data_IF_127953681268
#
_entry.id   IF_127953681268
#
_cell.length_a   1.000
_cell.length_b   1.000
_cell.length_c   1.000
_cell.angle_alpha   90.00
_cell.angle_beta   90.00
_cell.angle_gamma   90.00
#
_symmetry.space_group_name_H-M   'P 1'
#
loop_
_entity.id
_entity.type
_entity.pdbx_description
1 polymer ?
#
# COMPACT_ATOMS: atom_id res chain seq x y z
N UNK A 1 3.04 -5.44 -8.63
CA UNK A 1 4.41 -6.05 -8.97
C UNK A 1 4.84 -6.98 -8.13
N UNK A 2 4.52 -7.30 -6.17
CA UNK A 2 5.54 -8.04 -5.36
C UNK A 2 5.70 -9.23 -5.90
N UNK A 3 4.71 -10.01 -6.34
CA UNK A 3 4.30 -11.08 -7.38
C UNK A 3 5.41 -11.58 -8.05
N UNK A 4 6.22 -10.61 -9.12
CA UNK A 4 7.38 -10.14 -9.98
C UNK A 4 8.64 -10.45 -9.28
N UNK A 5 8.63 -9.91 -8.09
CA UNK A 5 9.98 -9.72 -7.21
C UNK A 5 10.13 -11.40 -6.54
N UNK A 6 8.85 -11.53 -6.16
CA UNK A 6 8.91 -13.05 -5.48
C UNK A 6 9.41 -14.29 -6.52
N UNK A 7 8.81 -14.44 -7.70
CA UNK A 7 8.94 -15.26 -8.51
C UNK A 7 10.52 -14.85 -9.54
N UNK A 8 11.32 -13.81 -9.18
CA UNK A 8 12.96 -13.64 -9.41
C UNK A 8 13.48 -13.84 -7.82
N UNK A 9 13.19 -13.98 -6.80
CA UNK A 9 13.21 -14.24 -5.49
C UNK A 9 14.46 -13.35 -4.87
N UNK A 10 13.82 -12.07 -5.50
CA UNK A 10 14.46 -11.14 -4.91
C UNK A 10 13.98 -10.63 -3.78
N UNK A 11 14.12 -10.76 -2.69
CA UNK A 11 13.78 -10.05 -1.48
C UNK A 11 14.11 -9.03 -0.99
N UNK A 12 14.78 -8.97 -0.92
CA UNK A 12 16.01 -7.55 -0.41
C UNK A 12 15.61 -5.89 -1.04
N UNK A 13 15.12 -5.10 -0.05
CA UNK A 13 13.97 -4.12 -0.32
C UNK A 13 15.04 -2.93 -1.02
N UNK A 14 16.68 -2.36 -0.74
CA UNK A 14 17.15 -1.64 -1.42
C UNK A 14 17.39 -2.28 -2.67
N UNK A 15 17.53 -3.51 -3.31
CA UNK A 15 17.29 -4.10 -4.63
C UNK A 15 16.05 -3.78 -5.47
N UNK A 16 14.77 -4.21 -4.59
CA UNK A 16 13.83 -3.59 -5.18
C UNK A 16 13.46 -2.06 -5.64
N UNK A 17 13.76 -1.16 -4.30
CA UNK A 17 13.99 -0.11 -5.10
C UNK A 17 14.72 0.79 -5.84
N UNK A 18 15.86 0.16 -5.77
CA UNK A 18 17.25 0.07 -6.99
C UNK A 18 16.50 -0.23 -8.73
N UNK A 19 15.79 -1.73 -8.54
CA UNK A 19 15.32 -2.26 -9.78
C UNK A 19 13.89 -1.23 -10.54
N UNK A 20 13.37 -0.66 -9.14
CA UNK A 20 12.15 -0.07 -9.84
C UNK A 20 12.69 1.76 -10.17
N UNK A 21 13.49 2.01 -9.35
CA UNK A 21 13.86 3.28 -9.53
C UNK A 21 14.74 3.82 -11.02
N UNK A 22 15.15 2.33 -11.58
CA UNK A 22 15.68 2.10 -13.58
C UNK A 22 14.43 2.53 -14.26
N UNK A 23 13.13 2.01 -13.91
CA UNK A 23 12.06 2.23 -14.78
C UNK A 23 11.36 3.18 -14.46
N UNK A 24 11.64 3.98 -13.99
CA UNK A 24 11.03 5.97 -13.54
C UNK A 24 11.60 6.29 -14.79
N UNK A 25 10.57 6.87 -15.34
CA UNK A 25 10.56 8.06 -16.25
C UNK A 25 10.13 9.72 -16.21
N UNK A 26 10.12 10.21 -16.61
CA UNK A 26 9.66 11.71 -17.02
C UNK A 26 9.56 12.44 -15.72
N UNK A 27 8.70 12.69 -15.19
CA UNK A 27 8.03 13.38 -13.98
C UNK A 27 8.62 12.46 -12.76
N UNK A 28 8.55 11.19 -13.31
CA UNK A 28 8.57 10.13 -11.66
C UNK A 28 9.73 10.09 -11.39
N UNK A 29 10.60 9.88 -12.32
CA UNK A 29 12.02 10.41 -12.48
C UNK A 29 12.53 11.25 -11.90
N UNK A 30 11.75 12.48 -12.28
CA UNK A 30 12.48 13.66 -11.51
C UNK A 30 12.27 13.56 -10.00
N UNK A 31 10.94 13.54 -9.45
CA UNK A 31 10.01 13.64 -8.40
C UNK A 31 11.92 12.39 -7.36
N UNK A 32 11.74 11.27 -8.03
CA UNK A 32 12.82 10.80 -6.72
C UNK A 32 14.23 10.90 -7.32
N UNK A 33 14.93 11.82 -8.11
CA UNK A 33 16.20 12.28 -7.91
C UNK A 33 16.24 13.54 -6.77
N UNK A 34 14.88 14.04 -7.08
CA UNK A 34 14.93 15.08 -5.69
C UNK A 34 14.53 14.34 -4.37
N UNK A 35 13.38 14.21 -4.50
CA UNK A 35 13.49 12.96 -3.15
C UNK A 35 15.12 12.24 -2.50
N UNK A 36 15.58 11.60 -3.48
CA UNK A 36 16.87 11.03 -2.80
C UNK A 36 18.22 12.39 -2.65
N UNK A 37 17.77 13.49 -3.30
CA UNK A 37 18.79 14.03 -2.90
C UNK A 37 18.17 15.42 -1.68
N UNK A 38 17.28 15.03 -1.32
CA UNK A 38 16.74 15.67 -0.05
C UNK A 38 17.18 15.69 0.81
N UNK A 39 18.54 16.10 1.81
CA UNK A 39 19.05 15.87 3.26
C UNK A 39 17.96 16.10 4.31
N UNK A 40 16.66 16.67 4.02
CA UNK A 40 15.70 16.44 5.20
C UNK A 40 14.74 15.89 4.95
N UNK A 41 14.28 14.45 4.03
CA UNK A 41 13.42 13.94 3.64
C UNK A 41 14.76 12.42 3.81
N UNK A 42 14.68 12.00 5.28
CA UNK A 42 15.78 11.15 5.45
C UNK A 42 15.39 9.78 3.63
N UNK A 43 16.70 8.81 4.19
CA UNK A 43 16.76 7.83 3.38
C UNK A 43 15.40 7.15 3.58
N UNK A 44 14.58 6.24 2.24
CA UNK A 44 13.99 5.50 2.03
C UNK A 44 14.52 4.13 2.38
N UNK A 45 14.34 3.25 3.37
CA UNK A 45 15.37 2.12 4.23
C UNK A 45 14.33 1.14 3.38
N UNK A 46 12.99 1.68 3.39
CA UNK A 46 11.82 0.09 3.12
C UNK A 46 11.49 0.29 2.03
N UNK A 47 11.00 -1.11 1.14
CA UNK A 47 10.26 -1.16 -0.16
C UNK A 47 8.83 -0.52 0.09
N UNK A 48 8.55 -0.40 1.44
CA UNK A 48 7.07 -0.18 1.78
C UNK A 48 6.88 1.41 1.89
N UNK A 49 8.02 2.27 2.30
CA UNK A 49 8.14 3.31 2.12
C UNK A 49 7.91 3.96 1.19
N UNK A 50 9.07 3.09 0.10
CA UNK A 50 8.95 3.84 -1.62
C UNK A 50 7.57 3.81 -1.82
N UNK A 51 6.67 2.81 -1.69
CA UNK A 51 5.38 2.21 -2.09
C UNK A 51 4.71 3.60 -1.88
N UNK A 52 4.34 4.26 -0.44
CA UNK A 52 3.95 4.97 -0.10
C UNK A 52 3.77 6.22 -0.47
N UNK A 53 5.01 6.72 -0.30
CA UNK A 53 5.44 7.79 -1.13
C UNK A 53 5.39 7.67 -2.53
N UNK A 54 5.50 7.35 -2.88
CA UNK A 54 5.92 7.21 -4.75
C UNK A 54 3.91 6.84 -5.06
N UNK A 55 3.11 6.43 -4.25
CA UNK A 55 1.66 6.36 -4.54
C UNK A 55 1.32 8.06 -4.01
N UNK A 56 1.51 8.11 -2.88
CA UNK A 56 1.34 9.63 -2.45
C UNK A 56 1.51 11.17 -3.67
N UNK A 57 2.77 11.02 -4.58
CA UNK A 57 3.30 11.65 -5.04
C UNK A 57 2.02 11.63 -6.52
N UNK A 58 2.12 10.55 -6.31
CA UNK A 58 1.40 9.94 -8.43
C UNK A 58 -0.64 9.76 -7.98
N UNK A 59 -0.49 9.53 -6.88
CA UNK A 59 -1.97 8.74 -7.14
C UNK A 59 -2.29 9.22 -5.18
N UNK A 60 -2.62 10.52 -4.87
CA UNK A 60 -2.95 11.14 -3.92
C UNK A 60 -4.11 10.74 -3.41
N UNK A 61 -5.13 9.88 -3.93
CA UNK A 61 -6.71 9.62 -3.11
C UNK A 61 -6.30 8.03 -2.79
N UNK A 62 -5.31 7.27 -2.85
CA UNK A 62 -3.93 6.47 -2.46
C UNK A 62 -3.23 6.54 -1.48
N UNK A 63 -3.56 7.72 -0.60
CA UNK A 63 -2.27 7.91 0.51
C UNK A 63 -2.49 6.64 1.39
N UNK A 64 -1.87 5.92 2.41
CA UNK A 64 -1.87 4.46 3.26
C UNK A 64 -3.02 5.23 4.24
N UNK A 65 -2.98 5.99 4.80
CA UNK A 65 -4.28 6.99 5.69
C UNK A 65 -5.35 7.16 5.06
N UNK A 66 -5.51 7.43 3.71
CA UNK A 66 -7.41 7.63 2.86
C UNK A 66 -7.49 5.97 2.67
N UNK A 67 -6.57 4.78 2.55
CA UNK A 67 -6.87 3.80 2.33
C UNK A 67 -7.14 2.70 3.34
N UNK A 68 -6.25 2.88 4.63
CA UNK A 68 -6.76 2.92 5.95
C UNK A 68 -8.25 3.23 6.69
N UNK A 69 -8.18 4.57 6.38
CA UNK A 69 -9.69 5.29 6.23
C UNK A 69 -10.97 4.02 5.85
N UNK A 70 -10.62 4.17 4.62
CA UNK A 70 -11.18 3.76 3.54
C UNK A 70 -11.56 1.87 4.13
N UNK A 71 -10.73 1.63 4.36
CA UNK A 71 -10.97 0.06 5.01
C UNK A 71 -11.56 -0.12 6.32
N UNK A 72 -11.28 0.91 6.99
CA UNK A 72 -12.27 1.00 8.56
C UNK A 72 -14.08 1.12 8.49
N UNK A 73 -13.48 2.07 7.29
CA UNK A 73 -15.22 2.22 7.10
C UNK A 73 -16.20 1.19 6.03
N UNK A 74 -15.50 0.81 5.41
CA UNK A 74 -16.09 -0.34 4.89
C UNK A 74 -17.43 -1.14 5.43
N UNK A 75 -18.32 -1.66 5.32
CA UNK A 75 -19.19 -2.47 5.81
C UNK A 75 -19.93 -3.52 5.25
N UNK A 76 -20.36 -4.46 5.04
CA UNK A 76 -21.20 -5.29 4.60
C UNK A 76 -22.38 -4.68 3.89
N UNK A 77 -22.50 -4.74 2.87
CA UNK A 77 -23.99 -3.79 2.22
C UNK A 77 -24.99 -5.62 1.76
N UNK A 78 -24.17 -6.08 0.60
CA UNK A 78 -24.75 -6.79 0.58
C UNK A 78 -24.23 -8.77 0.92
N UNK A 79 -23.72 -9.28 0.02
CA UNK A 79 -23.45 -10.57 0.60
C UNK A 79 -22.43 -10.66 1.59
N UNK A 80 -21.61 -11.67 2.25
CA UNK A 80 -20.32 -11.52 2.81
C UNK A 80 -19.60 -11.88 2.09
N UNK A 81 -19.35 -12.63 0.42
CA UNK A 81 -18.86 -12.76 -0.52
C UNK A 81 -18.54 -11.33 -1.15
N UNK A 82 -18.88 -10.46 -1.21
CA UNK A 82 -18.83 -9.08 -1.95
C UNK A 82 -17.80 -8.59 -1.02
N UNK A 83 -18.53 -8.32 0.42
CA UNK A 83 -17.99 -8.20 1.45
C UNK A 83 -16.40 -8.45 1.64
N UNK A 84 -16.06 -9.73 1.66
CA UNK A 84 -14.78 -10.34 1.33
C UNK A 84 -13.97 -9.43 0.04
N UNK A 85 -14.44 -9.53 -0.95
CA UNK A 85 -13.94 -8.70 -2.14
C UNK A 85 -13.51 -7.44 -1.52
N UNK A 86 -14.63 -6.73 -1.33
CA UNK A 86 -14.18 -5.67 -1.54
C UNK A 86 -13.01 -4.90 -0.21
N UNK A 87 -13.07 -5.81 1.05
CA UNK A 87 -12.57 -5.46 1.68
C UNK A 87 -10.93 -5.85 1.67
N UNK A 88 -10.54 -7.18 0.69
CA UNK A 88 -9.42 -7.59 0.24
C UNK A 88 -8.72 -6.66 -0.56
N UNK A 89 -9.42 -5.93 -1.60
CA UNK A 89 -9.11 -5.00 -2.36
C UNK A 89 -8.76 -3.84 -1.86
N UNK A 90 -9.43 -3.34 -0.83
CA UNK A 90 -8.91 -2.19 -0.09
C UNK A 90 -7.66 -2.83 0.73
N UNK A 91 -7.51 -3.95 1.64
CA UNK A 91 -6.47 -4.44 2.01
C UNK A 91 -5.23 -4.39 1.35
N UNK A 92 -5.15 -4.90 -0.26
CA UNK A 92 -3.69 -4.86 -1.06
C UNK A 92 -3.27 -3.20 -1.06
N UNK A 93 -4.26 -2.39 -0.56
CA UNK A 93 -3.67 -1.19 -0.69
C UNK A 93 -2.84 -0.60 0.57
N UNK A 94 -3.05 -0.90 1.39
CA UNK A 94 -2.84 -0.64 2.87
C UNK A 94 -1.26 -1.79 3.31
N UNK A 95 -0.14 -0.89 3.60
CA UNK A 95 1.16 -1.93 3.31
C UNK A 95 1.77 -1.84 4.86
N UNK A 96 1.13 -1.44 5.80
CA UNK A 96 1.62 -1.08 7.00
C UNK A 96 0.78 -1.13 8.28
N UNK A 97 -0.28 -2.59 8.44
CA UNK A 97 -0.99 -2.84 8.47
C UNK A 97 -1.06 -4.16 9.99
N UNK A 98 -0.94 -4.28 11.26
CA UNK A 98 -1.08 -5.72 12.19
C UNK A 98 -2.12 -6.31 11.67
N UNK A 99 -2.07 -7.60 11.59
CA UNK A 99 -2.99 -8.89 11.68
C UNK A 99 -3.86 -8.62 12.58
N UNK A 100 -4.23 -7.77 13.87
CA UNK A 100 -4.76 -7.38 14.52
C UNK A 100 -5.40 -6.30 14.22
N UNK A 101 -5.25 -4.64 14.16
CA UNK A 101 -5.80 -3.95 13.69
C UNK A 101 -7.09 -4.50 12.18
N UNK A 102 -6.14 -5.23 11.27
CA UNK A 102 -7.23 -5.63 10.10
C UNK A 102 -8.29 -6.44 10.42
N UNK A 103 -7.74 -7.73 11.70
CA UNK A 103 -9.04 -8.24 12.03
C UNK A 103 -10.35 -7.56 12.69
N UNK A 104 -9.72 -6.72 13.24
CA UNK A 104 -10.68 -5.35 14.39
C UNK A 104 -11.89 -4.72 13.07
N UNK A 105 -11.05 -4.11 12.43
CA UNK A 105 -11.62 -3.44 10.40
C UNK A 105 -12.45 -4.51 10.18
N UNK A 106 -11.97 -5.32 10.43
CA UNK A 106 -12.98 -6.69 9.22
C UNK A 106 -14.28 -7.27 10.13
N UNK A 107 -13.98 -7.41 11.57
CA UNK A 107 -15.34 -7.50 12.52
C UNK A 107 -16.08 -6.52 12.68
N UNK A 108 -15.21 -5.45 12.24
CA UNK A 108 -16.24 -3.80 12.22
C UNK A 108 -17.21 -3.88 11.38
N UNK A 109 -16.83 -4.13 10.25
CA UNK A 109 -17.59 -3.99 8.96
C UNK A 109 -18.72 -5.14 8.67
N UNK A 110 -18.62 -6.28 9.41
CA UNK A 110 -19.70 -7.20 8.86
C UNK A 110 -21.02 -6.64 10.07
N UNK A 111 -22.11 -7.44 9.21
CA UNK A 111 -23.62 -7.05 10.03
C UNK A 111 -23.78 -7.89 11.27
N UNK A 112 -24.32 -7.42 12.35
CA UNK A 112 -24.49 -8.49 13.37
C UNK A 112 -25.22 -9.52 13.57
N UNK A 113 -25.80 -9.91 12.41
CA UNK A 113 -26.53 -11.49 12.74
C UNK A 113 -25.03 -12.56 11.53
N UNK A 114 -24.15 -11.83 11.04
CA UNK A 114 -22.93 -13.00 10.63
C UNK A 114 -21.76 -12.93 12.08
N UNK A 115 -21.74 -11.44 13.14
CA UNK A 115 -21.01 -11.77 13.87
C UNK A 115 -21.31 -13.03 14.81
#
# INVERSE_FOLDING_TARGET
MENNFHAKGIVDDAVKIKTISMFLIDIALLWWRGRTTDKRQGEIGTWQEFQCELNGQFYPEFTEEEAWAKLQRVTQRGTVGEYVREFKELMLQVSDVTEKEVLLAFQNGLKLWVR
#
